data_IF_642891860471
#
_entry.id   IF_642891860471
#
_cell.length_a   1.000
_cell.length_b   1.000
_cell.length_c   1.000
_cell.angle_alpha   90.00
_cell.angle_beta   90.00
_cell.angle_gamma   90.00
#
_symmetry.space_group_name_H-M   'P 1'
#
loop_
_entity.id
_entity.type
_entity.pdbx_description
1 polymer ?
#
# COMPACT_ATOMS: atom_id res chain seq x y z
N UNK A 1 24.84 -26.56 -16.92
CA UNK A 1 23.90 -27.23 -15.99
C UNK A 1 23.37 -25.96 -15.85
N UNK A 2 22.01 -25.55 -15.99
CA UNK A 2 21.36 -24.52 -14.72
C UNK A 2 21.11 -24.69 -13.62
N UNK A 3 21.62 -23.82 -12.52
CA UNK A 3 21.90 -23.28 -11.68
C UNK A 3 20.13 -23.75 -10.80
N UNK A 4 20.73 -25.19 -9.56
CA UNK A 4 19.27 -24.98 -8.64
C UNK A 4 19.03 -23.38 -7.99
N UNK A 5 17.64 -23.04 -8.08
CA UNK A 5 17.58 -21.72 -7.66
C UNK A 5 17.47 -21.79 -6.02
N UNK A 6 18.20 -20.88 -5.14
CA UNK A 6 17.73 -20.44 -3.66
C UNK A 6 16.38 -20.35 -3.33
N UNK A 7 16.35 -20.88 -2.47
CA UNK A 7 14.64 -20.63 -1.84
C UNK A 7 14.99 -20.45 -0.38
N UNK A 8 14.76 -18.61 -0.29
CA UNK A 8 14.89 -17.85 1.09
C UNK A 8 13.07 -17.99 1.61
N UNK A 9 13.23 -18.36 2.83
CA UNK A 9 11.90 -18.30 3.55
C UNK A 9 11.48 -17.18 4.17
N UNK A 10 10.27 -17.09 4.79
CA UNK A 10 10.41 -15.53 5.54
C UNK A 10 11.19 -14.95 6.31
N UNK A 11 11.60 -16.27 7.27
CA UNK A 11 12.40 -15.68 8.17
C UNK A 11 13.65 -15.19 7.68
N UNK A 12 14.67 -15.69 6.59
CA UNK A 12 15.75 -15.44 5.76
C UNK A 12 15.34 -14.24 5.41
N UNK A 13 14.20 -14.15 4.63
CA UNK A 13 13.57 -12.19 4.09
C UNK A 13 13.72 -11.76 5.25
N UNK A 14 12.85 -11.71 6.36
CA UNK A 14 13.21 -11.23 7.45
C UNK A 14 14.74 -10.48 7.85
N UNK A 15 15.57 -11.51 8.17
CA UNK A 15 16.76 -11.16 8.72
C UNK A 15 17.90 -10.14 7.50
N UNK A 16 17.59 -10.23 6.38
CA UNK A 16 18.06 -9.83 5.18
C UNK A 16 17.45 -8.22 5.16
N UNK A 17 16.41 -8.12 5.37
CA UNK A 17 14.99 -7.10 5.24
C UNK A 17 14.34 -6.22 6.32
N UNK A 18 15.62 -5.75 7.28
CA UNK A 18 14.93 -5.88 8.61
C UNK A 18 14.21 -4.37 8.78
N UNK A 19 14.23 -3.38 8.32
CA UNK A 19 13.72 -2.33 8.28
C UNK A 19 13.27 -1.70 7.07
N UNK A 20 11.82 -1.42 6.68
CA UNK A 20 11.19 -0.81 5.87
C UNK A 20 11.88 0.61 5.47
N UNK A 21 11.98 1.92 6.17
CA UNK A 21 12.81 2.65 6.36
C UNK A 21 13.92 2.67 5.59
N UNK A 22 14.87 1.76 5.35
CA UNK A 22 15.76 1.30 4.42
C UNK A 22 15.48 1.40 2.69
N UNK A 23 14.03 0.40 2.81
CA UNK A 23 13.45 0.63 1.24
C UNK A 23 13.21 2.34 1.01
N UNK A 24 12.77 3.28 1.89
CA UNK A 24 12.22 4.36 0.75
C UNK A 24 13.59 5.18 0.06
N UNK A 25 15.17 5.38 0.31
CA UNK A 25 15.58 5.88 -0.86
C UNK A 25 15.40 4.60 -2.28
N UNK A 26 15.81 3.37 -2.00
CA UNK A 26 15.67 2.44 -3.15
C UNK A 26 13.72 2.84 -4.00
N UNK A 27 13.00 2.85 -3.04
CA UNK A 27 11.73 3.35 -3.80
C UNK A 27 11.36 4.48 -4.15
N UNK A 28 12.06 5.29 -3.41
CA UNK A 28 11.78 6.87 -4.18
C UNK A 28 12.32 7.00 -5.87
N UNK A 29 13.21 6.49 -5.52
CA UNK A 29 14.07 6.11 -6.82
C UNK A 29 13.57 5.67 -8.18
N UNK A 30 12.93 4.17 -7.94
CA UNK A 30 11.89 3.60 -8.26
C UNK A 30 10.82 4.34 -9.37
N UNK A 31 9.90 4.28 -7.90
CA UNK A 31 8.87 5.32 -8.47
C UNK A 31 9.09 6.76 -9.27
N UNK A 32 10.07 7.03 -8.84
CA UNK A 32 10.41 8.10 -9.89
C UNK A 32 10.60 7.81 -11.51
N UNK A 33 11.52 6.77 -11.13
CA UNK A 33 12.11 6.29 -12.73
C UNK A 33 10.70 5.79 -13.61
N UNK A 34 9.65 4.74 -12.68
CA UNK A 34 8.47 4.28 -13.36
C UNK A 34 7.94 5.38 -13.69
N UNK A 35 7.70 7.27 -13.56
CA UNK A 35 7.02 7.80 -13.65
C UNK A 35 7.48 8.73 -14.36
N UNK A 36 9.40 8.51 -15.12
CA UNK A 36 9.82 8.86 -15.93
C UNK A 36 9.31 8.33 -17.33
N UNK A 37 8.69 7.47 -17.60
CA UNK A 37 8.32 6.97 -18.87
C UNK A 37 9.77 5.83 -19.55
N UNK A 38 9.77 5.43 -20.37
CA UNK A 38 10.85 5.19 -21.43
C UNK A 38 12.17 5.03 -20.83
N UNK A 39 12.29 6.86 -20.71
CA UNK A 39 13.58 7.05 -19.84
C UNK A 39 14.07 6.67 -18.71
N UNK A 40 13.02 6.12 -17.82
CA UNK A 40 13.21 5.78 -16.43
C UNK A 40 13.92 4.41 -16.69
N UNK A 41 13.70 3.89 -17.50
CA UNK A 41 14.00 2.33 -18.13
C UNK A 41 13.63 1.37 -17.00
N UNK A 42 12.02 1.31 -16.19
CA UNK A 42 11.15 0.78 -15.83
C UNK A 42 10.34 -0.05 -16.93
N UNK A 43 10.86 -1.25 -17.43
CA UNK A 43 9.61 -2.37 -18.05
C UNK A 43 8.75 -3.01 -17.07
N UNK A 44 7.56 -2.38 -16.17
CA UNK A 44 6.38 -3.07 -16.00
C UNK A 44 5.08 -3.05 -17.04
N UNK A 45 4.30 -4.08 -17.49
CA UNK A 45 3.57 -4.35 -17.41
C UNK A 45 2.18 -3.95 -16.43
N UNK A 46 1.10 -3.42 -16.96
CA UNK A 46 0.18 -3.47 -15.57
C UNK A 46 -0.22 -5.23 -15.29
N UNK A 47 -0.82 -5.18 -14.32
CA UNK A 47 -0.69 -6.64 -13.03
C UNK A 47 -1.78 -7.67 -13.79
N UNK A 48 -1.45 -8.82 -14.09
CA UNK A 48 -2.78 -9.92 -14.77
C UNK A 48 -2.98 -10.34 -13.86
N UNK A 49 -4.38 -10.31 -13.53
CA UNK A 49 -5.03 -11.13 -12.22
C UNK A 49 -6.00 -11.76 -13.12
N UNK A 50 -5.91 -13.42 -12.33
CA UNK A 50 -6.53 -14.90 -12.92
C UNK A 50 -8.03 -14.82 -11.72
N UNK A 51 -8.86 -14.26 -11.37
CA UNK A 51 -10.40 -14.66 -10.79
C UNK A 51 -9.89 -16.23 -10.95
N UNK A 52 -10.48 -16.34 -9.66
CA UNK A 52 -10.43 -18.16 -8.90
C UNK A 52 -11.74 -18.09 -8.28
N UNK A 53 -12.86 -17.84 -9.41
CA UNK A 53 -14.27 -17.84 -8.88
C UNK A 53 -14.96 -18.95 -7.69
N UNK A 54 -14.67 -20.12 -8.31
CA UNK A 54 -15.11 -21.13 -7.22
C UNK A 54 -14.74 -21.17 -6.10
N UNK A 55 -13.76 -20.14 -5.46
CA UNK A 55 -13.35 -20.63 -4.39
C UNK A 55 -13.01 -18.68 -4.17
N UNK A 56 -13.69 -17.71 -4.50
CA UNK A 56 -13.62 -16.15 -4.01
C UNK A 56 -12.23 -15.72 -4.02
N UNK A 57 -11.57 -16.29 -4.76
CA UNK A 57 -10.24 -15.79 -4.39
C UNK A 57 -9.52 -15.34 -6.18
N UNK A 58 -8.61 -14.87 -5.76
CA UNK A 58 -7.58 -14.22 -6.94
C UNK A 58 -6.46 -14.34 -6.69
N UNK A 59 -5.43 -14.92 -8.45
CA UNK A 59 -4.46 -14.38 -8.39
C UNK A 59 -3.38 -13.89 -9.36
N UNK A 60 -2.63 -12.42 -8.61
CA UNK A 60 -2.19 -11.72 -9.39
C UNK A 60 -0.69 -11.98 -9.86
N UNK A 61 -0.47 -11.31 -10.53
CA UNK A 61 1.09 -11.60 -11.27
C UNK A 61 1.69 -10.13 -11.85
N UNK A 62 3.16 -9.96 -11.64
CA UNK A 62 3.58 -8.85 -11.40
C UNK A 62 4.55 -8.66 -11.27
N UNK A 63 5.15 -8.88 -13.09
CA UNK A 63 6.37 -8.81 -13.61
C UNK A 63 7.00 -7.64 -13.67
N UNK A 64 8.29 -7.59 -13.30
CA UNK A 64 9.08 -5.93 -13.77
C UNK A 64 10.54 -6.12 -14.00
N UNK A 65 10.78 -5.43 -14.88
CA UNK A 65 12.47 -5.04 -14.89
C UNK A 65 13.03 -3.79 -14.77
N UNK A 66 14.05 -3.45 -13.60
CA UNK A 66 14.77 -2.24 -13.79
C UNK A 66 16.12 -2.54 -14.49
N UNK A 67 16.03 -1.50 -15.29
CA UNK A 67 17.72 -1.13 -16.29
C UNK A 67 18.13 -0.71 -15.18
N UNK A 68 17.77 0.01 -14.07
CA UNK A 68 18.77 0.83 -13.42
C UNK A 68 19.69 0.20 -12.30
N UNK A 69 18.61 -0.83 -11.71
CA UNK A 69 19.02 -2.09 -10.78
C UNK A 69 19.43 -2.98 -11.10
N UNK A 70 19.29 -3.53 -12.64
CA UNK A 70 19.15 -4.41 -13.41
C UNK A 70 18.81 -5.62 -12.99
N UNK A 71 17.54 -5.71 -12.63
CA UNK A 71 16.71 -6.60 -11.93
C UNK A 71 15.60 -6.92 -12.41
N UNK A 72 15.23 -8.15 -12.70
CA UNK A 72 14.18 -9.08 -13.56
C UNK A 72 13.50 -9.90 -12.51
N UNK A 73 12.16 -9.49 -11.49
CA UNK A 73 11.49 -10.27 -10.93
C UNK A 73 10.08 -10.64 -11.42
N UNK A 74 9.44 -11.18 -10.59
CA UNK A 74 7.45 -11.30 -10.50
C UNK A 74 7.45 -12.17 -9.15
N UNK A 75 6.49 -11.02 -8.94
CA UNK A 75 5.82 -11.13 -8.01
C UNK A 75 4.75 -11.94 -8.04
N UNK A 76 3.88 -13.30 -7.81
CA UNK A 76 2.78 -14.04 -7.23
C UNK A 76 1.98 -13.61 -6.32
N UNK A 77 0.88 -13.31 -6.18
CA UNK A 77 0.26 -13.32 -5.10
C UNK A 77 -1.02 -13.69 -5.15
N UNK A 78 -1.81 -14.51 -3.81
CA UNK A 78 -3.31 -14.91 -4.14
C UNK A 78 -3.29 -14.14 -2.91
N UNK A 79 -5.12 -14.09 -3.21
CA UNK A 79 -5.68 -13.11 -1.94
C UNK A 79 -6.89 -13.84 -2.04
N UNK A 80 -7.49 -14.00 -0.86
CA UNK A 80 -9.08 -14.50 -1.32
C UNK A 80 -10.14 -13.76 -0.35
N UNK A 81 -11.39 -13.85 -0.68
CA UNK A 81 -11.97 -13.04 0.31
C UNK A 81 -12.79 -13.72 2.24
N UNK A 82 -12.91 -12.89 2.97
CA UNK A 82 -13.60 -13.90 4.23
C UNK A 82 -12.37 -14.66 4.51
N UNK A 83 -11.48 -15.10 3.83
CA UNK A 83 -10.43 -15.47 4.52
C UNK A 83 -10.31 -15.37 6.30
N UNK A 84 -10.09 -13.65 5.85
CA UNK A 84 -9.21 -12.98 7.29
C UNK A 84 -10.46 -13.23 8.33
N UNK A 85 -11.41 -13.96 8.05
CA UNK A 85 -12.52 -14.16 9.27
C UNK A 85 -12.97 -15.61 9.22
N UNK A 86 -13.15 -16.45 8.75
CA UNK A 86 -13.34 -17.88 8.21
C UNK A 86 -12.12 -19.20 8.40
N UNK A 87 -10.67 -18.48 8.15
CA UNK A 87 -9.21 -19.42 8.21
C UNK A 87 -8.47 -18.67 8.76
N UNK A 88 -7.52 -19.92 9.16
CA UNK A 88 -6.07 -19.73 9.72
C UNK A 88 -5.06 -19.20 9.07
N UNK A 89 -5.72 -19.27 7.67
CA UNK A 89 -4.40 -19.11 6.25
C UNK A 89 -4.70 -17.72 6.26
N UNK A 90 -3.80 -16.66 6.43
CA UNK A 90 -3.09 -15.43 6.17
C UNK A 90 -4.29 -14.93 4.88
N UNK A 91 -4.95 -14.06 4.66
CA UNK A 91 -5.94 -13.75 3.51
C UNK A 91 -5.35 -12.99 2.20
N UNK A 92 -4.34 -13.03 2.07
CA UNK A 92 -2.60 -12.96 0.76
C UNK A 92 -1.56 -13.49 1.42
N UNK A 93 -0.66 -14.37 0.49
CA UNK A 93 0.09 -14.90 0.02
C UNK A 93 1.13 -14.39 -0.89
N UNK A 94 1.92 -14.42 -0.70
CA UNK A 94 2.97 -13.93 -2.09
C UNK A 94 4.31 -15.02 -1.98
N UNK A 95 4.78 -14.93 -3.42
CA UNK A 95 6.35 -15.10 -3.50
C UNK A 95 6.94 -14.43 -4.84
N UNK A 96 7.91 -13.93 -4.75
CA UNK A 96 9.15 -13.63 -5.72
C UNK A 96 9.67 -14.35 -6.10
N UNK A 97 9.86 -14.55 -7.14
CA UNK A 97 11.25 -15.31 -8.33
C UNK A 97 12.08 -13.98 -8.66
N UNK A 98 13.06 -14.41 -8.71
CA UNK A 98 14.26 -13.07 -8.77
C UNK A 98 15.29 -13.95 -10.23
N UNK A 99 15.52 -13.14 -11.18
CA UNK A 99 16.35 -13.59 -12.26
C UNK A 99 17.06 -13.22 -13.03
N UNK A 100 18.28 -13.76 -13.39
CA UNK A 100 19.43 -13.24 -13.61
C UNK A 100 18.77 -12.53 -15.12
N UNK A 101 19.20 -10.97 -15.96
CA UNK A 101 18.51 -10.20 -16.59
C UNK A 101 19.23 -10.48 -17.87
N UNK A 102 20.37 -11.23 -17.65
CA UNK A 102 21.47 -11.07 -18.66
C UNK A 102 21.38 -12.80 -19.61
N UNK A 103 20.47 -13.81 -19.20
CA UNK A 103 20.67 -15.44 -19.84
C UNK A 103 19.45 -15.66 -19.25
N UNK A 104 18.17 -14.81 -18.25
CA UNK A 104 16.99 -15.70 -17.71
C UNK A 104 17.40 -16.75 -16.54
N UNK A 105 18.31 -16.92 -16.21
CA UNK A 105 18.53 -17.40 -15.50
C UNK A 105 17.51 -17.34 -13.94
N UNK A 106 16.59 -18.32 -13.57
CA UNK A 106 15.96 -17.97 -11.98
C UNK A 106 16.88 -18.05 -10.62
N UNK A 107 17.13 -17.41 -10.58
CA UNK A 107 18.24 -16.91 -8.94
C UNK A 107 17.95 -17.37 -7.53
N UNK A 108 16.55 -17.04 -7.36
CA UNK A 108 16.29 -17.51 -6.01
C UNK A 108 14.72 -17.47 -6.45
N UNK A 109 13.82 -17.89 -5.33
CA UNK A 109 12.20 -17.98 -5.32
C UNK A 109 12.37 -17.57 -3.53
N UNK A 110 11.19 -16.52 -2.87
CA UNK A 110 11.56 -16.19 -2.17
C UNK A 110 10.64 -15.58 -1.68
N UNK A 111 9.71 -15.72 -0.29
CA UNK A 111 8.55 -15.26 0.59
C UNK A 111 8.57 -14.19 -0.04
N UNK A 112 7.27 -13.97 -0.28
CA UNK A 112 6.70 -12.38 -0.68
C UNK A 112 5.57 -11.60 0.20
N UNK A 113 5.68 -12.15 1.63
CA UNK A 113 4.36 -11.96 2.42
C UNK A 113 5.16 -10.25 3.21
N UNK A 114 6.68 -10.47 3.62
CA UNK A 114 7.19 -9.63 4.36
C UNK A 114 7.94 -8.40 3.44
N UNK A 115 8.08 -8.81 2.29
CA UNK A 115 8.08 -7.76 1.16
C UNK A 115 6.91 -6.89 0.83
N UNK A 116 5.84 -7.98 0.66
CA UNK A 116 4.64 -6.96 0.34
C UNK A 116 4.33 -5.95 1.62
N UNK A 117 4.35 -6.73 2.38
CA UNK A 117 4.22 -5.90 4.13
C UNK A 117 5.07 -4.45 4.22
N UNK A 118 6.43 -4.68 3.80
CA UNK A 118 7.37 -3.63 4.07
C UNK A 118 7.26 -2.66 2.98
N UNK A 119 7.37 -3.13 1.82
CA UNK A 119 7.22 -2.09 0.30
C UNK A 119 6.02 -1.41 0.56
N UNK A 120 4.68 -1.56 0.87
CA UNK A 120 3.45 -1.15 0.97
C UNK A 120 3.37 -0.25 2.09
N UNK A 121 4.20 -0.35 3.18
CA UNK A 121 4.11 0.44 4.13
C UNK A 121 5.22 1.43 3.74
N UNK A 122 6.23 1.19 3.10
CA UNK A 122 7.51 2.30 2.88
C UNK A 122 7.10 3.42 1.53
N UNK A 123 5.97 2.93 0.65
CA UNK A 123 5.62 3.40 -0.17
C UNK A 123 4.76 4.31 0.23
N UNK A 124 3.83 4.13 1.51
CA UNK A 124 2.38 4.88 1.85
C UNK A 124 3.69 6.09 2.95
N UNK A 125 4.78 5.94 3.55
CA UNK A 125 5.09 6.31 4.02
C UNK A 125 5.84 7.53 3.35
N UNK A 126 6.63 7.48 1.72
CA UNK A 126 6.72 8.25 0.84
C UNK A 126 5.59 9.19 0.42
N UNK A 127 4.71 8.41 0.11
CA UNK A 127 3.60 9.38 -0.11
C UNK A 127 3.12 10.67 1.08
N UNK A 128 3.24 10.07 2.30
CA UNK A 128 3.14 10.78 3.69
C UNK A 128 4.20 11.82 3.39
N UNK A 129 5.31 11.83 3.05
CA UNK A 129 6.20 12.43 3.32
C UNK A 129 5.98 13.91 2.51
N UNK A 130 5.79 13.73 1.59
CA UNK A 130 5.48 14.70 0.22
C UNK A 130 3.59 15.44 0.44
N UNK A 131 3.19 14.85 1.06
CA UNK A 131 1.93 15.06 0.90
C UNK A 131 1.23 15.22 1.94
N UNK A 132 1.80 14.49 3.86
CA UNK A 132 0.93 15.43 4.81
C UNK A 132 0.92 16.42 4.81
N UNK A 133 0.01 17.30 5.55
CA UNK A 133 0.15 18.61 6.21
C UNK A 133 1.15 18.94 6.99
N UNK A 134 1.77 20.02 6.78
CA UNK A 134 2.56 20.76 7.42
C UNK A 134 2.70 20.76 9.25
N UNK A 135 1.49 20.70 9.60
CA UNK A 135 1.37 20.37 11.15
C UNK A 135 0.61 18.76 11.06
N UNK A 136 1.06 18.33 11.15
CA UNK A 136 0.48 16.63 11.14
C UNK A 136 1.24 15.84 12.38
N UNK A 137 -0.70 15.98 13.88
CA UNK A 137 -0.25 15.43 14.81
C UNK A 137 -0.89 14.39 15.07
N UNK A 138 -2.01 13.95 14.41
CA UNK A 138 -2.57 12.83 14.80
C UNK A 138 -2.88 11.63 13.70
N UNK A 139 -2.41 10.68 13.79
CA UNK A 139 -2.38 9.25 12.69
C UNK A 139 -3.81 8.64 12.96
N UNK A 140 -4.32 8.15 11.97
CA UNK A 140 -5.56 7.62 11.99
C UNK A 140 -5.20 6.18 11.16
N UNK A 141 -5.03 4.61 11.76
CA UNK A 141 -5.49 3.61 10.96
C UNK A 141 -6.58 2.68 11.22
N UNK A 142 -7.15 3.00 9.81
CA UNK A 142 -8.67 1.89 9.69
C UNK A 142 -8.35 0.69 8.79
N UNK A 143 -8.26 -0.72 9.86
CA UNK A 143 -8.33 -2.10 9.80
C UNK A 143 -7.07 -2.15 10.86
N UNK A 144 -7.05 -3.80 11.22
CA UNK A 144 -6.10 -4.00 12.42
C UNK A 144 -5.22 -5.51 11.43
N UNK A 145 -4.77 -5.74 10.41
CA UNK A 145 -4.65 -6.40 9.63
C UNK A 145 -2.79 -6.37 9.07
N UNK A 146 -2.37 -7.20 8.63
CA UNK A 146 -0.28 -7.38 8.11
C UNK A 146 -0.53 -5.91 7.82
N UNK A 147 -0.90 -5.05 6.75
CA UNK A 147 -0.77 -3.42 6.60
C UNK A 147 -0.46 -3.12 7.39
N UNK A 148 -1.77 -3.18 8.85
CA UNK A 148 -1.46 -1.79 9.74
C UNK A 148 -0.42 -2.06 10.50
N UNK A 149 0.25 -3.23 10.91
CA UNK A 149 1.43 -3.30 11.41
C UNK A 149 2.47 -2.87 10.79
N UNK A 150 3.01 -3.52 9.63
CA UNK A 150 3.70 -3.07 8.81
C UNK A 150 4.05 -1.10 8.65
N UNK A 151 2.80 -0.51 8.49
CA UNK A 151 2.50 0.56 8.20
C UNK A 151 2.84 1.92 9.82
N UNK A 152 2.04 0.79 10.74
CA UNK A 152 2.45 1.35 11.73
C UNK A 152 4.38 1.57 12.75
N UNK A 153 4.95 0.52 12.38
CA UNK A 153 6.00 0.56 12.41
C UNK A 153 6.73 1.52 11.96
N UNK A 154 6.86 1.51 10.45
CA UNK A 154 7.50 2.82 9.90
C UNK A 154 7.03 3.98 9.58
N UNK A 155 5.60 4.01 10.11
CA UNK A 155 5.40 5.37 10.29
C UNK A 155 5.96 5.97 11.77
N UNK A 156 5.68 5.10 12.70
CA UNK A 156 6.17 6.01 14.15
C UNK A 156 7.70 6.11 14.00
N UNK A 157 8.31 5.29 13.26
CA UNK A 157 10.16 5.38 12.78
C UNK A 157 9.97 6.92 11.64
N UNK A 158 9.11 6.65 11.25
CA UNK A 158 9.72 8.17 9.97
C UNK A 158 8.90 9.31 10.67
N UNK A 159 7.75 9.47 11.38
CA UNK A 159 7.32 10.64 12.07
C UNK A 159 7.06 10.57 13.33
N UNK A 160 6.97 12.11 13.47
CA UNK A 160 6.48 11.81 15.10
C UNK A 160 5.10 12.65 15.20
N UNK A 161 4.29 11.73 15.83
CA UNK A 161 2.74 12.02 15.53
C UNK A 161 2.61 11.90 17.81
N UNK A 162 1.68 13.15 18.03
CA UNK A 162 1.41 12.96 19.03
C UNK A 162 -0.26 12.01 19.96
N UNK A 163 -0.39 11.99 18.75
CA UNK A 163 -1.65 10.19 19.23
C UNK A 163 -1.89 9.44 17.92
N UNK A 164 -1.49 8.30 17.98
CA UNK A 164 -2.20 7.42 17.07
C UNK A 164 -3.16 6.58 17.41
N UNK A 165 -4.24 6.66 16.57
CA UNK A 165 -5.49 6.31 16.59
C UNK A 165 -5.98 4.59 16.02
N UNK A 166 -6.59 3.85 16.21
CA UNK A 166 -6.78 2.52 15.02
C UNK A 166 -8.47 2.46 15.39
N UNK A 167 -9.20 1.63 14.65
CA UNK A 167 -10.42 1.45 13.84
C UNK A 167 -10.18 0.08 14.15
N UNK A 168 -11.10 -0.76 14.16
CA UNK A 168 -11.25 -2.24 13.42
C UNK A 168 -12.64 -2.52 13.40
N UNK A 169 -12.87 -3.06 12.23
CA UNK A 169 -14.89 -3.88 12.33
C UNK A 169 -15.13 -4.46 13.43
N UNK A 170 -13.54 -5.42 13.82
CA UNK A 170 -13.63 -6.46 14.99
C UNK A 170 -12.81 -5.64 16.02
N UNK A 171 -13.74 -5.30 16.77
CA UNK A 171 -12.91 -4.18 18.32
C UNK A 171 -11.94 -4.92 19.16
N UNK A 172 -12.08 -6.17 18.81
CA UNK A 172 -11.06 -7.23 19.64
C UNK A 172 -9.73 -7.18 18.76
N UNK A 173 -10.31 -7.34 17.57
CA UNK A 173 -8.35 -7.30 16.71
C UNK A 173 -7.59 -5.74 16.92
N UNK A 174 -8.61 -4.90 16.88
CA UNK A 174 -7.96 -3.23 17.03
C UNK A 174 -7.21 -3.26 18.48
N UNK A 175 -8.19 -3.64 19.25
CA UNK A 175 -7.26 -3.57 21.17
C UNK A 175 -6.09 -4.86 21.34
N UNK A 176 -6.07 -6.32 20.65
CA UNK A 176 -4.65 -6.84 19.94
C UNK A 176 -3.69 -5.94 19.56
N UNK A 177 -3.58 -5.53 18.41
CA UNK A 177 -3.37 -4.53 17.62
C UNK A 177 -2.69 -3.87 19.03
N UNK A 178 -3.00 -2.77 19.52
CA UNK A 178 -2.84 -1.87 20.48
C UNK A 178 -1.80 -2.04 21.33
N UNK A 179 -2.68 -3.64 22.07
CA UNK A 179 -1.69 -4.38 22.76
C UNK A 179 -0.25 -4.81 22.68
N UNK A 180 0.07 -5.02 20.99
CA UNK A 180 1.31 -5.56 20.71
C UNK A 180 2.05 -4.81 19.99
N UNK A 181 1.81 -3.48 19.42
CA UNK A 181 2.73 -2.64 18.82
C UNK A 181 3.30 -2.06 20.22
N UNK A 182 4.35 -1.07 20.00
CA UNK A 182 5.11 -0.45 20.67
C UNK A 182 4.70 0.92 20.81
N UNK A 183 4.06 1.85 21.97
CA UNK A 183 3.76 3.09 22.11
C UNK A 183 2.13 3.15 22.45
N UNK A 184 1.30 4.30 22.94
CA UNK A 184 0.58 4.19 22.88
C UNK A 184 -0.52 4.21 21.71
N UNK A 185 -1.59 3.61 21.30
CA UNK A 185 -2.78 3.46 20.45
C UNK A 185 -3.80 3.62 21.07
N UNK A 186 -4.69 4.59 20.59
CA UNK A 186 -6.31 4.65 21.00
C UNK A 186 -7.21 3.70 20.44
N UNK A 187 -7.90 3.08 20.77
CA UNK A 187 -9.08 2.49 20.12
C UNK A 187 -10.16 3.20 20.07
N UNK A 188 -11.09 3.23 18.63
CA UNK A 188 -12.29 4.02 18.50
C UNK A 188 -13.17 2.94 18.27
N UNK A 189 -13.79 3.70 18.75
CA UNK A 189 -15.44 2.77 18.58
C UNK A 189 -16.29 2.86 17.37
N UNK A 190 -16.01 3.69 16.38
CA UNK A 190 -16.51 4.19 15.34
C UNK A 190 -15.09 4.40 14.31
N UNK A 191 -15.29 4.53 12.68
CA UNK A 191 -14.75 5.40 11.96
C UNK A 191 -14.45 7.25 11.90
N UNK A 192 -15.44 7.28 12.29
CA UNK A 192 -16.08 8.89 12.53
C UNK A 192 -15.18 9.06 14.06
N UNK A 193 -14.67 9.05 15.11
CA UNK A 193 -14.40 8.69 16.01
C UNK A 193 -12.89 8.96 15.83
N UNK A 194 -12.70 7.68 14.63
CA UNK A 194 -11.15 7.55 14.64
C UNK A 194 -10.96 8.86 13.85
N UNK A 195 -11.30 9.32 12.72
CA UNK A 195 -10.77 10.09 11.69
C UNK A 195 -11.00 11.43 12.23
N UNK A 196 -11.97 11.80 12.99
CA UNK A 196 -12.16 13.27 12.99
C UNK A 196 -10.85 13.98 13.80
N UNK A 197 -10.65 14.93 12.99
CA UNK A 197 -9.54 15.49 13.37
C UNK A 197 -8.19 14.71 12.89
N UNK A 198 -8.13 13.50 12.58
CA UNK A 198 -6.47 13.41 12.38
C UNK A 198 -6.22 13.71 10.70
N UNK A 199 -5.02 13.85 11.25
CA UNK A 199 -4.02 14.63 9.88
C UNK A 199 -3.66 13.81 8.55
N UNK A 200 -3.36 12.31 9.23
CA UNK A 200 -3.14 11.65 8.13
C UNK A 200 -3.79 10.04 9.00
N UNK A 201 -4.31 9.75 7.95
CA UNK A 201 -5.41 8.58 7.95
C UNK A 201 -4.65 7.19 6.73
N UNK A 202 -4.73 6.14 7.37
CA UNK A 202 -4.37 4.98 6.68
C UNK A 202 -5.77 3.98 6.55
N UNK A 203 -5.78 3.57 5.07
CA UNK A 203 -7.05 2.50 5.30
C UNK A 203 -6.36 1.24 4.44
N UNK A 204 -6.37 0.30 5.55
CA UNK A 204 -5.64 -1.09 4.76
C UNK A 204 -7.00 -2.44 5.59
N UNK A 205 -8.00 -2.12 4.93
CA UNK A 205 -9.13 -3.42 5.33
C UNK A 205 -9.40 -3.71 3.89
N UNK A 206 -10.06 -5.46 4.21
CA UNK A 206 -10.89 -5.65 3.06
C UNK A 206 -12.29 -5.16 2.68
N UNK A 207 -12.50 -4.31 3.42
CA UNK A 207 -13.84 -3.30 2.79
C UNK A 207 -14.46 -3.44 1.53
N UNK A 208 -15.54 -3.85 1.02
CA UNK A 208 -16.00 -3.93 -0.55
C UNK A 208 -16.87 -2.69 -1.03
N UNK A 209 -17.20 -1.82 0.21
CA UNK A 209 -18.54 -1.04 0.47
C UNK A 209 -17.17 0.14 0.96
N UNK A 210 -17.89 1.54 0.91
CA UNK A 210 -16.85 2.85 1.47
C UNK A 210 -17.56 2.54 3.20
N UNK A 211 -15.78 3.12 3.57
CA UNK A 211 -16.27 3.24 4.91
C UNK A 211 -15.66 4.38 5.73
N UNK A 212 -14.82 4.99 5.06
CA UNK A 212 -14.46 6.24 5.38
C UNK A 212 -15.43 7.41 4.33
N UNK A 213 -15.90 8.06 4.91
CA UNK A 213 -16.62 9.27 4.20
C UNK A 213 -15.91 11.03 4.38
N UNK A 214 -15.88 11.64 3.20
CA UNK A 214 -15.06 13.01 3.56
C UNK A 214 -16.00 13.73 4.20
N UNK A 215 -16.93 13.71 4.84
CA UNK A 215 -17.70 14.81 5.85
C UNK A 215 -17.34 14.48 7.03
N UNK A 216 -16.38 13.01 7.01
CA UNK A 216 -15.62 13.23 8.46
C UNK A 216 -14.52 13.85 8.58
N UNK A 217 -13.51 13.92 7.45
CA UNK A 217 -11.98 14.25 6.99
C UNK A 217 -11.68 15.77 7.35
N UNK A 218 -10.78 15.59 8.19
CA UNK A 218 -10.06 17.17 8.59
C UNK A 218 -9.32 17.32 7.21
N UNK A 219 -10.51 18.69 6.70
CA UNK A 219 -9.57 19.69 5.52
C UNK A 219 -8.05 19.63 5.60
N UNK A 220 -7.62 19.58 4.67
CA UNK A 220 -6.50 19.09 4.85
C UNK A 220 -5.38 17.94 4.97
N UNK A 221 -6.24 16.99 5.36
CA UNK A 221 -5.76 15.29 5.81
C UNK A 221 -5.14 14.53 4.81
N UNK A 222 -4.24 14.16 4.65
CA UNK A 222 -3.40 13.10 3.79
C UNK A 222 -4.01 11.67 4.40
N UNK A 223 -4.81 11.09 3.16
CA UNK A 223 -5.20 9.73 2.85
C UNK A 223 -4.20 8.92 2.34
N UNK A 224 -4.04 7.90 3.06
CA UNK A 224 -3.15 6.59 1.87
C UNK A 224 -4.17 5.37 2.36
N UNK A 225 -4.67 4.89 0.83
CA UNK A 225 -5.29 4.11 0.58
C UNK A 225 -5.08 2.78 -0.15
N UNK A 226 -5.06 2.02 0.69
CA UNK A 226 -4.44 0.40 0.32
C UNK A 226 -4.83 -0.57 -0.02
N UNK A 227 -6.16 -0.73 0.77
CA UNK A 227 -7.19 -1.53 0.60
C UNK A 227 -8.04 -1.32 -0.88
N UNK A 228 -8.75 -2.00 -1.46
CA UNK A 228 -10.03 -1.90 -2.31
C UNK A 228 -9.25 -1.88 -3.75
N UNK A 229 -8.52 -2.93 -3.87
CA UNK A 229 -7.58 -3.22 -5.02
C UNK A 229 -8.48 -4.21 -5.76
N UNK A 230 -9.94 -3.66 -6.17
CA UNK A 230 -10.28 -4.40 -6.90
C UNK A 230 -11.26 -3.34 -7.67
N UNK A 231 -11.78 -3.31 -8.86
CA UNK A 231 -12.64 -2.47 -9.69
C UNK A 231 -13.92 -1.96 -9.53
N UNK A 232 -14.72 -3.38 -8.00
CA UNK A 232 -15.88 -3.31 -8.30
C UNK A 232 -15.83 -3.14 -5.94
N UNK A 233 -14.59 -2.40 -6.01
CA UNK A 233 -14.42 -2.59 -4.14
C UNK A 233 -14.01 -0.82 -4.02
N UNK A 234 -14.82 -0.38 -2.93
CA UNK A 234 -13.93 0.10 -2.24
C UNK A 234 -14.12 0.76 -0.83
N UNK A 235 -13.08 1.25 -0.51
CA UNK A 235 -12.91 1.81 0.74
C UNK A 235 -13.48 3.49 1.18
N UNK A 236 -13.35 4.17 0.18
CA UNK A 236 -13.98 5.60 0.44
C UNK A 236 -14.99 6.27 -0.55
N UNK A 237 -16.09 7.10 -0.02
CA UNK A 237 -17.09 7.42 -0.43
C UNK A 237 -16.85 8.49 -1.91
N UNK A 238 -17.98 9.14 -2.32
CA UNK A 238 -17.57 9.90 -3.40
C UNK A 238 -17.47 11.19 -3.13
N UNK A 239 -17.62 11.60 -1.69
CA UNK A 239 -17.65 12.84 -1.64
C UNK A 239 -15.63 13.36 -1.12
N UNK A 240 -15.05 12.30 -0.58
CA UNK A 240 -13.58 11.98 -0.26
C UNK A 240 -12.78 11.93 -1.54
N UNK A 241 -13.39 11.10 -2.72
CA UNK A 241 -12.83 11.05 -3.70
C UNK A 241 -12.76 12.13 -4.61
N UNK A 242 -13.88 12.84 -4.73
CA UNK A 242 -14.45 14.14 -5.98
C UNK A 242 -13.94 14.88 -5.21
N UNK A 243 -13.66 15.68 -3.79
CA UNK A 243 -12.80 16.72 -3.34
C UNK A 243 -10.96 16.91 -3.09
N UNK A 244 -10.81 15.22 -2.65
CA UNK A 244 -9.52 15.62 -2.14
C UNK A 244 -8.60 15.57 -3.74
N UNK A 245 -7.02 15.92 -3.59
CA UNK A 245 -6.20 15.89 -4.86
C UNK A 245 -5.70 14.48 -4.83
N UNK A 246 -6.31 13.72 -6.13
CA UNK A 246 -5.42 12.37 -6.41
C UNK A 246 -4.86 12.01 -6.62
N UNK A 247 -4.20 11.40 -6.13
CA UNK A 247 -2.60 10.93 -6.27
C UNK A 247 -2.59 9.56 -6.21
N UNK A 248 -1.71 8.89 -6.97
CA UNK A 248 -1.62 7.05 -7.64
C UNK A 248 -0.04 6.78 -7.40
N UNK A 249 0.04 5.38 -7.38
CA UNK A 249 1.30 4.72 -7.91
C UNK A 249 1.74 4.50 -9.46
N UNK A 250 0.61 4.12 -9.99
CA UNK A 250 0.48 4.38 -11.40
C UNK A 250 -0.82 4.20 -11.90
N UNK A 251 -0.92 5.18 -12.48
CA UNK A 251 -2.19 5.89 -13.74
C UNK A 251 -2.84 4.34 -14.50
N UNK A 252 -2.17 3.95 -14.74
CA UNK A 252 -3.06 2.58 -15.70
C UNK A 252 -3.55 1.46 -14.71
N UNK A 253 -2.47 1.24 -13.79
CA UNK A 253 -3.58 0.19 -12.87
C UNK A 253 -4.46 1.20 -12.02
N UNK A 254 -4.66 2.27 -11.67
CA UNK A 254 -5.69 2.82 -11.01
C UNK A 254 -7.09 2.53 -11.55
N UNK A 255 -6.79 3.31 -13.02
CA UNK A 255 -8.03 3.33 -14.37
C UNK A 255 -8.29 1.86 -14.27
N UNK A 256 -7.75 0.53 -13.78
CA UNK A 256 -8.21 -0.85 -13.92
C UNK A 256 -8.40 -1.35 -13.05
N UNK A 257 -7.87 -1.02 -11.58
CA UNK A 257 -8.27 -2.30 -10.57
C UNK A 257 -8.66 -0.88 -9.32
N UNK A 258 -8.46 0.24 -9.38
CA UNK A 258 -9.54 0.52 -8.47
C UNK A 258 -10.64 0.88 -8.78
N UNK A 259 -11.54 0.32 -7.45
CA UNK A 259 -13.38 0.71 -7.71
C UNK A 259 -12.82 2.17 -6.58
N UNK A 260 -12.00 2.42 -5.67
CA UNK A 260 -12.57 4.04 -5.44
C UNK A 260 -12.10 4.98 -6.39
N UNK A 261 -11.65 4.55 -7.42
CA UNK A 261 -11.29 5.60 -8.68
C UNK A 261 -12.17 5.65 -9.79
N UNK A 262 -12.71 4.27 -10.19
CA UNK A 262 -13.66 4.02 -11.21
C UNK A 262 -15.29 4.36 -11.16
N UNK A 263 -15.35 4.06 -9.54
CA UNK A 263 -16.80 4.47 -9.11
C UNK A 263 -17.24 5.48 -9.04
N UNK A 264 -16.37 6.50 -8.49
CA UNK A 264 -16.05 7.33 -8.35
C UNK A 264 -16.51 8.51 -9.16
N UNK A 265 -15.75 7.98 -10.29
CA UNK A 265 -14.69 9.00 -11.30
C UNK A 265 -13.90 10.10 -11.13
N UNK A 266 -13.38 9.79 -9.99
CA UNK A 266 -12.13 10.54 -9.71
C UNK A 266 -10.80 11.10 -11.09
N UNK A 267 -11.14 12.16 -10.52
CA UNK A 267 -9.87 12.58 -11.77
C UNK A 267 -8.33 12.56 -11.36
N UNK A 268 -7.31 11.48 -11.92
CA UNK A 268 -5.86 11.41 -11.14
C UNK A 268 -4.84 12.79 -11.47
N UNK A 269 -4.74 13.41 -10.25
CA UNK A 269 -3.84 14.38 -10.55
C UNK A 269 -2.35 14.27 -11.06
N UNK A 270 -1.98 13.71 -10.67
CA UNK A 270 -0.55 12.85 -10.34
C UNK A 270 0.03 11.34 -10.28
N UNK A 271 0.91 11.03 -10.98
CA UNK A 271 1.78 9.92 -9.88
C UNK A 271 2.50 10.34 -8.94
N UNK A 272 3.11 9.38 -8.28
CA UNK A 272 3.39 9.68 -6.68
C UNK A 272 4.77 9.69 -7.24
N UNK A 273 5.47 9.18 -8.34
CA UNK A 273 6.70 9.47 -8.89
C UNK A 273 6.79 10.72 -9.58
N UNK A 274 6.13 11.02 -9.99
CA UNK A 274 6.39 12.94 -10.58
C UNK A 274 6.22 13.51 -9.75
N UNK A 275 5.61 13.72 -8.28
CA UNK A 275 5.49 14.54 -7.17
C UNK A 275 7.22 14.36 -6.87
N UNK A 276 7.85 12.85 -6.61
CA UNK A 276 9.15 12.39 -6.24
C UNK A 276 9.83 13.15 -7.02
N UNK A 277 9.92 13.14 -7.98
CA UNK A 277 10.96 13.73 -8.95
C UNK A 277 10.59 15.28 -9.25
N UNK A 278 9.50 15.81 -8.56
CA UNK A 278 9.25 17.45 -8.85
C UNK A 278 8.73 18.09 -9.87
N UNK A 279 8.39 16.46 -11.21
CA UNK A 279 7.69 16.88 -12.04
C UNK A 279 6.31 17.74 -11.75
N UNK A 280 5.49 17.13 -11.03
CA UNK A 280 4.53 17.02 -10.23
C UNK A 280 4.19 17.81 -8.96
N UNK A 281 3.31 18.98 -8.55
CA UNK A 281 3.49 19.69 -7.17
C UNK A 281 3.34 18.66 -6.00
N UNK A 282 3.57 19.10 -5.02
CA UNK A 282 2.68 18.46 -4.08
C UNK A 282 1.58 19.53 -3.04
N UNK A 283 0.22 19.05 -3.31
CA UNK A 283 -0.88 19.94 -2.62
C UNK A 283 -1.07 19.65 -0.88
N UNK A 284 -0.25 19.70 -0.46
CA UNK A 284 -0.03 18.91 0.93
C UNK A 284 -0.88 20.14 1.72
N UNK A 285 -1.21 21.37 1.43
CA UNK A 285 -2.13 22.05 2.52
C UNK A 285 -3.65 21.80 1.81
N UNK A 286 -3.88 20.86 0.71
CA UNK A 286 -5.30 20.45 0.41
C UNK A 286 -5.91 19.07 1.08
N UNK A 287 -6.90 18.39 0.84
CA UNK A 287 -6.75 17.65 1.30
C UNK A 287 -6.51 16.28 0.37
N UNK A 288 -5.45 15.55 0.61
CA UNK A 288 -4.74 14.25 -0.73
C UNK A 288 -5.11 12.69 -0.14
N UNK A 289 -5.87 12.39 -1.35
CA UNK A 289 -5.73 10.86 -1.45
C UNK A 289 -4.34 10.50 -2.08
N UNK A 290 -3.71 9.17 -1.47
CA UNK A 290 -2.67 8.96 -2.12
C UNK A 290 -3.11 7.02 -2.05
N UNK A 291 -3.72 6.68 -3.38
CA UNK A 291 -4.47 5.54 -3.99
C UNK A 291 -2.92 4.74 -4.61
N UNK A 292 -3.01 3.26 -3.39
CA UNK A 292 -2.01 2.38 -4.46
C UNK A 292 -2.61 1.29 -4.52
N UNK A 293 -2.00 0.14 -5.33
CA UNK A 293 -2.12 -0.37 -5.72
C UNK A 293 -1.17 -1.36 -6.11
N UNK A 294 0.14 -0.90 -5.76
CA UNK A 294 1.23 -1.57 -5.41
C UNK A 294 2.06 -2.30 -6.61
#
# INVERSE_FOLDING_TARGET
MSSVPAFLSAADVQDHLRSSSLLIPPLEAALANFSSGPEGGVMQPVRTVVPVAKHSGFLGVMPAYSAAEDALTTKLVTFYEGHSTTSTVPSHQATVLLFQPSDGSLLAVMDGNIITAKRTAAVSAIATKFLKPPSSEVLCILGAGVQAYSHYEVFTEQFSFKEVRIWNRTKENAEKFANTVQGEVRVCSSVQEAVTGADVIITVTMATEPILFGEWVKPGAHINAIGASRPDWRELDDELMTQAVLYVDSQEAALKESGDVLLSGAEIFAELGEVVKGVKPAHCEKTTVFKSLG
#
